data_IF_282970022551
#
_entry.id   IF_282970022551
#
_cell.length_a   1.000
_cell.length_b   1.000
_cell.length_c   1.000
_cell.angle_alpha   90.00
_cell.angle_beta   90.00
_cell.angle_gamma   90.00
#
_symmetry.space_group_name_H-M   'P 1'
#
loop_
_entity.id
_entity.type
_entity.pdbx_description
1 polymer ?
#
# COMPACT_ATOMS: atom_id res chain seq x y z
N UNK A 1 19.58 -16.13 15.66
CA UNK A 1 18.72 -15.64 16.45
C UNK A 1 19.16 -14.92 17.33
N UNK A 2 18.99 -13.43 17.59
CA UNK A 2 17.99 -12.75 17.70
C UNK A 2 17.63 -11.49 17.07
N UNK A 3 16.13 -11.56 17.20
CA UNK A 3 15.28 -9.75 17.03
C UNK A 3 15.59 -8.88 15.66
N UNK A 4 14.46 -8.97 15.32
CA UNK A 4 13.92 -7.78 14.40
C UNK A 4 13.74 -6.47 15.16
N UNK A 5 13.59 -5.54 14.72
CA UNK A 5 12.37 -4.03 14.38
C UNK A 5 13.13 -2.65 13.69
N UNK A 6 13.15 -3.35 11.91
CA UNK A 6 12.87 -2.05 11.54
C UNK A 6 11.90 -1.34 11.98
N UNK A 7 12.18 -0.47 12.47
CA UNK A 7 11.49 0.88 12.49
C UNK A 7 12.06 1.78 10.92
N UNK A 8 10.80 1.11 10.09
CA UNK A 8 10.06 2.03 8.97
C UNK A 8 8.75 2.47 9.75
N UNK A 9 8.46 2.84 10.61
CA UNK A 9 7.36 4.34 10.56
C UNK A 9 7.42 5.87 9.81
N UNK A 10 7.98 5.79 8.66
CA UNK A 10 8.17 6.76 7.84
C UNK A 10 6.74 7.35 7.53
N UNK A 11 6.48 8.41 8.38
CA UNK A 11 5.21 8.94 8.59
C UNK A 11 4.73 9.64 7.01
N UNK A 12 4.03 9.10 5.98
CA UNK A 12 3.54 9.73 4.68
C UNK A 12 2.38 10.46 5.17
N UNK A 13 2.31 11.91 5.67
CA UNK A 13 1.41 12.86 5.34
C UNK A 13 -0.12 12.25 4.72
N UNK A 14 -0.97 11.85 5.09
CA UNK A 14 -1.98 11.41 4.71
C UNK A 14 -2.65 12.83 3.57
N UNK A 15 -2.01 12.54 2.37
CA UNK A 15 -2.74 13.81 1.13
C UNK A 15 -4.70 12.54 1.08
N UNK A 16 -5.13 13.29 2.20
CA UNK A 16 -6.98 13.20 1.95
C UNK A 16 -7.64 13.62 0.61
N UNK A 17 -6.76 12.49 -0.11
CA UNK A 17 -7.76 13.23 -1.77
C UNK A 17 -8.42 12.28 -1.98
N UNK A 18 -9.08 12.79 -1.51
CA UNK A 18 -10.35 11.60 -1.86
C UNK A 18 -10.44 10.17 -2.80
N UNK A 19 -9.64 9.51 -1.97
CA UNK A 19 -9.37 8.32 -2.80
C UNK A 19 -10.73 7.27 -3.40
N UNK A 20 -10.96 7.32 -4.46
CA UNK A 20 -12.24 6.35 -4.76
C UNK A 20 -11.67 5.47 -5.68
N UNK A 21 -12.57 3.92 -5.09
CA UNK A 21 -12.59 2.67 -6.09
C UNK A 21 -12.75 3.25 -7.80
N UNK A 22 -11.64 3.59 -8.31
CA UNK A 22 -11.59 3.76 -10.07
C UNK A 22 -11.28 2.95 -10.59
N UNK A 23 -11.60 1.53 -10.34
CA UNK A 23 -10.75 0.24 -11.10
C UNK A 23 -9.67 -0.17 -10.77
N UNK A 24 -8.34 1.10 -10.42
CA UNK A 24 -7.11 0.73 -9.74
C UNK A 24 -6.99 0.06 -9.34
N UNK A 25 -6.09 -1.67 -9.60
CA UNK A 25 -5.38 -2.25 -9.59
C UNK A 25 -4.37 -3.03 -9.23
N UNK A 26 -3.27 -2.04 -10.22
CA UNK A 26 -2.46 -2.68 -9.51
C UNK A 26 -1.30 -1.59 -9.58
N UNK A 27 -0.19 -1.97 -9.10
CA UNK A 27 0.89 -1.08 -8.15
C UNK A 27 1.20 0.26 -9.45
N UNK A 28 1.01 -0.16 -10.52
CA UNK A 28 1.98 0.90 -11.51
C UNK A 28 0.91 1.88 -11.59
N UNK A 29 -0.41 1.87 -11.23
CA UNK A 29 -1.66 3.20 -11.11
C UNK A 29 -1.33 3.56 -9.92
N UNK A 30 -0.51 3.27 -8.96
CA UNK A 30 -0.44 3.63 -7.62
C UNK A 30 0.58 4.76 -7.61
N UNK A 31 0.66 5.63 -6.72
CA UNK A 31 1.79 6.66 -6.12
C UNK A 31 2.59 6.82 -5.55
N UNK A 32 1.72 6.07 -4.24
CA UNK A 32 2.30 5.76 -3.08
C UNK A 32 1.88 4.08 -2.04
N UNK A 33 2.72 3.87 -0.62
CA UNK A 33 2.48 2.97 0.09
C UNK A 33 1.24 3.17 1.28
N UNK A 34 1.13 4.22 1.45
CA UNK A 34 -0.29 4.42 1.90
C UNK A 34 -1.60 4.69 0.93
N UNK A 35 -1.25 5.14 -0.14
CA UNK A 35 -2.40 4.83 -1.50
C UNK A 35 -2.76 3.68 -1.69
N UNK A 36 -1.48 2.59 -1.98
CA UNK A 36 -2.05 1.03 -2.21
C UNK A 36 -2.69 0.67 -0.98
N UNK A 37 -2.14 0.54 0.48
CA UNK A 37 -2.64 0.67 1.73
C UNK A 37 -4.36 1.05 2.01
N UNK A 38 -4.15 2.30 1.54
CA UNK A 38 -5.99 2.57 1.37
C UNK A 38 -6.93 1.47 0.99
N UNK A 39 -5.95 1.82 -0.70
CA UNK A 39 -7.18 0.45 -1.67
C UNK A 39 -7.13 -0.63 -1.52
N UNK A 40 -6.22 -1.42 -0.57
CA UNK A 40 -6.31 -2.51 -0.33
C UNK A 40 -7.56 -2.42 1.29
N UNK A 41 -7.22 -1.80 1.57
CA UNK A 41 -8.51 -1.73 2.69
C UNK A 41 -10.06 -1.75 2.86
N UNK A 42 -9.83 -0.47 1.52
CA UNK A 42 -11.40 0.38 1.64
C UNK A 42 -11.40 -0.60 0.16
N UNK A 43 -11.40 -0.57 -1.26
CA UNK A 43 -11.28 -1.29 -2.26
C UNK A 43 -11.41 -3.32 -2.70
N UNK A 44 -12.72 -3.17 -2.45
CA UNK A 44 -12.63 -5.04 -2.38
C UNK A 44 -12.08 -5.71 -3.66
N UNK A 45 -11.95 -5.07 -4.74
CA UNK A 45 -11.05 -5.68 -6.33
C UNK A 45 -10.00 -5.23 -6.78
N UNK A 46 -8.69 -4.94 -5.73
CA UNK A 46 -7.63 -4.63 -5.49
C UNK A 46 -6.56 -6.06 -5.71
N UNK A 47 -5.52 -5.81 -6.83
CA UNK A 47 -5.20 -6.98 -7.23
C UNK A 47 -3.22 -6.51 -6.54
N UNK A 48 -3.09 -5.70 -5.70
CA UNK A 48 -1.83 -5.40 -5.63
C UNK A 48 -1.25 -5.97 -4.08
N UNK A 49 -1.57 -7.21 -3.39
CA UNK A 49 -0.80 -7.56 -2.45
C UNK A 49 -1.02 -9.34 -3.23
N UNK A 50 -0.13 -9.58 -3.94
CA UNK A 50 0.00 -11.06 -4.97
C UNK A 50 0.76 -12.09 -3.49
N UNK A 51 0.93 -11.48 -2.50
CA UNK A 51 1.54 -12.53 -1.41
C UNK A 51 0.68 -12.73 0.02
N UNK A 52 -0.56 -11.67 0.11
CA UNK A 52 -1.50 -11.60 1.15
C UNK A 52 -0.94 -11.40 2.64
N UNK A 53 0.54 -10.38 2.32
CA UNK A 53 1.14 -10.33 3.39
C UNK A 53 0.92 -8.90 4.31
N UNK A 54 -0.27 -8.05 3.83
CA UNK A 54 -0.82 -6.80 3.82
C UNK A 54 -0.06 -6.19 3.66
N UNK A 55 0.92 -6.06 2.84
CA UNK A 55 1.96 -4.76 1.92
C UNK A 55 1.62 -4.78 0.69
N UNK A 56 1.05 -4.23 0.32
CA UNK A 56 0.86 -3.84 -0.87
C UNK A 56 1.62 -3.22 -2.04
N UNK A 57 2.35 -3.47 -2.94
CA UNK A 57 3.16 -2.85 -3.62
C UNK A 57 4.46 -2.93 -3.25
N UNK A 58 4.95 -3.57 -2.06
CA UNK A 58 6.55 -3.54 -1.34
C UNK A 58 7.59 -3.26 -2.32
N UNK A 59 7.24 -3.65 -3.76
CA UNK A 59 8.25 -3.62 -4.74
C UNK A 59 8.61 -2.49 -4.72
N UNK A 60 7.60 -1.74 -5.23
CA UNK A 60 7.24 -0.29 -6.19
C UNK A 60 7.06 1.19 -5.32
N UNK A 61 6.32 0.66 -4.27
CA UNK A 61 6.34 1.89 -3.19
C UNK A 61 6.71 1.98 -1.89
N UNK A 62 6.63 0.62 -1.18
CA UNK A 62 6.97 0.32 0.10
C UNK A 62 8.40 -0.54 0.34
N UNK A 63 9.02 0.90 0.04
CA UNK A 63 10.95 0.20 -0.37
C UNK A 63 11.60 0.73 0.95
#
# INVERSE_FOLDING_TARGET
MPSHNSNRATTSSVKTSSFKCDGRIYCSQMTSCEEATFFLRNCPNVKMDGNNDGVPCEKQWCR
#
